data_IF_167177833243
#
_entry.id   IF_167177833243
#
_cell.length_a   1.000
_cell.length_b   1.000
_cell.length_c   1.000
_cell.angle_alpha   90.00
_cell.angle_beta   90.00
_cell.angle_gamma   90.00
#
_symmetry.space_group_name_H-M   'P 1'
#
loop_
_entity.id
_entity.type
_entity.pdbx_description
1 polymer ?
#
# COMPACT_ATOMS: atom_id res chain seq x y z
N UNK A 1 -9.55 14.51 8.43
CA UNK A 1 -8.39 14.25 9.54
C UNK A 1 -7.38 14.13 9.39
N UNK A 2 -6.29 15.08 9.66
CA UNK A 2 -4.90 14.37 9.92
C UNK A 2 -4.65 13.08 10.89
N UNK A 3 -5.15 13.11 12.05
CA UNK A 3 -4.81 11.95 12.50
C UNK A 3 -4.82 10.58 11.58
N UNK A 4 -5.59 10.48 11.41
CA UNK A 4 -6.42 9.04 10.62
C UNK A 4 -5.17 8.92 9.51
N UNK A 5 -4.75 9.96 9.21
CA UNK A 5 -3.69 9.82 8.10
C UNK A 5 -2.25 9.47 8.63
N UNK A 6 -1.72 10.29 9.71
CA UNK A 6 -0.90 9.93 10.52
C UNK A 6 -0.67 8.21 10.90
N UNK A 7 -1.69 8.20 11.48
CA UNK A 7 -2.12 6.55 12.34
C UNK A 7 -1.77 5.88 10.99
N UNK A 8 -2.55 6.00 9.56
CA UNK A 8 -2.11 5.03 8.11
C UNK A 8 -0.78 5.31 8.39
N UNK A 9 0.28 6.05 8.07
CA UNK A 9 1.43 6.16 7.50
C UNK A 9 2.28 5.52 8.68
N UNK A 10 1.57 5.21 10.41
CA UNK A 10 2.74 4.11 10.93
C UNK A 10 1.90 2.92 10.99
N UNK A 11 1.01 2.47 10.58
CA UNK A 11 0.34 1.03 10.57
C UNK A 11 1.27 1.12 8.95
N UNK A 12 1.07 1.20 8.16
CA UNK A 12 2.01 1.22 7.10
C UNK A 12 3.76 0.72 7.23
N UNK A 13 4.21 1.55 8.15
CA UNK A 13 5.94 1.86 8.37
C UNK A 13 5.63 0.13 9.64
N UNK A 14 4.85 0.10 10.55
CA UNK A 14 4.28 -1.55 11.43
C UNK A 14 4.10 -2.25 10.81
N UNK A 15 3.96 -2.88 9.06
CA UNK A 15 3.64 -4.13 8.32
C UNK A 15 4.68 -3.72 8.00
N UNK A 16 5.79 -3.04 7.34
CA UNK A 16 7.39 -3.42 6.67
C UNK A 16 7.98 -4.06 7.51
N UNK A 17 7.97 -3.60 9.05
CA UNK A 17 8.66 -3.47 10.37
C UNK A 17 8.63 -5.11 10.95
N UNK A 18 7.27 -5.32 10.75
CA UNK A 18 6.68 -6.43 11.35
C UNK A 18 6.23 -7.89 10.13
N UNK A 19 6.62 -7.27 9.12
CA UNK A 19 6.20 -7.99 7.96
C UNK A 19 6.04 -9.45 7.93
N UNK A 20 6.99 -10.03 8.58
CA UNK A 20 7.46 -11.73 8.89
C UNK A 20 6.23 -12.31 9.61
N UNK A 21 6.20 -11.23 10.67
CA UNK A 21 4.64 -12.03 12.13
C UNK A 21 3.72 -11.78 11.40
N UNK A 22 3.50 -10.60 10.15
CA UNK A 22 2.15 -10.97 9.87
C UNK A 22 2.28 -11.72 8.70
N UNK A 23 3.16 -11.69 7.92
CA UNK A 23 2.81 -12.88 6.94
C UNK A 23 2.65 -14.43 7.21
N UNK A 24 3.17 -14.45 8.42
CA UNK A 24 3.16 -16.04 9.28
C UNK A 24 1.89 -16.15 10.01
N UNK A 25 0.83 -15.24 9.95
CA UNK A 25 -0.36 -14.88 10.83
C UNK A 25 -1.36 -15.22 9.44
N UNK A 26 -1.14 -14.19 8.49
CA UNK A 26 -1.76 -14.32 7.80
C UNK A 26 -1.97 -15.61 6.67
N UNK A 27 -0.83 -16.73 6.43
CA UNK A 27 -0.44 -17.57 5.36
C UNK A 27 0.02 -16.80 4.33
N UNK A 28 0.06 -18.08 3.56
CA UNK A 28 0.51 -17.67 1.99
C UNK A 28 -0.61 -18.24 0.98
N UNK A 29 -1.25 -17.84 0.23
CA UNK A 29 -1.80 -17.65 -0.89
C UNK A 29 -1.51 -18.20 -1.85
N UNK A 30 -1.74 -19.23 -3.17
CA UNK A 30 -1.15 -19.60 -4.26
C UNK A 30 -0.67 -18.50 -5.31
N UNK A 31 -1.76 -17.39 -5.19
CA UNK A 31 -1.39 -16.07 -6.07
C UNK A 31 -0.36 -15.03 -4.94
N UNK A 32 -0.13 -14.99 -3.97
CA UNK A 32 1.04 -13.95 -3.74
C UNK A 32 2.50 -14.33 -3.81
N UNK A 33 2.59 -15.79 -4.18
CA UNK A 33 3.63 -16.12 -4.87
C UNK A 33 4.04 -15.40 -6.34
N UNK A 34 3.36 -15.23 -7.26
CA UNK A 34 3.50 -14.41 -8.26
C UNK A 34 3.90 -13.10 -8.13
N UNK A 35 3.52 -12.06 -6.73
CA UNK A 35 4.08 -11.14 -6.07
C UNK A 35 5.57 -11.27 -5.17
N UNK A 36 6.20 -12.27 -5.43
CA UNK A 36 7.35 -12.79 -4.26
C UNK A 36 6.83 -13.00 -3.37
N UNK A 37 5.76 -13.75 -2.62
CA UNK A 37 5.31 -14.39 -1.85
C UNK A 37 4.77 -13.51 -1.00
N UNK A 38 4.35 -14.14 0.15
CA UNK A 38 3.66 -13.48 1.39
C UNK A 38 4.28 -12.14 1.86
N UNK A 39 5.42 -12.47 2.72
CA UNK A 39 6.91 -11.57 2.53
C UNK A 39 6.66 -10.26 2.28
N UNK A 40 6.78 -9.87 0.70
CA UNK A 40 6.96 -9.22 -0.11
C UNK A 40 5.63 -8.59 -0.49
N UNK A 41 5.02 -9.41 -0.37
CA UNK A 41 2.90 -8.89 -0.41
C UNK A 41 2.97 -7.78 0.67
N UNK A 42 3.17 -7.99 1.90
CA UNK A 42 2.64 -7.62 2.98
C UNK A 42 4.06 -5.86 2.75
N UNK A 43 5.08 -5.89 2.38
CA UNK A 43 5.72 -4.82 2.15
C UNK A 43 5.49 -3.69 1.27
N UNK A 44 4.58 -4.32 0.30
CA UNK A 44 4.24 -3.65 -0.69
C UNK A 44 2.78 -3.11 -0.69
N UNK A 45 1.78 -3.92 0.29
CA UNK A 45 0.42 -3.40 1.21
C UNK A 45 1.39 -1.90 2.39
N UNK A 46 1.78 -2.45 2.92
CA UNK A 46 2.84 -1.52 3.59
C UNK A 46 3.42 0.02 3.17
N UNK A 47 3.77 -0.43 1.91
CA UNK A 47 4.31 0.95 1.10
C UNK A 47 3.23 1.66 0.78
N UNK A 48 1.98 0.70 -0.11
CA UNK A 48 0.96 1.97 -0.71
C UNK A 48 0.23 2.53 0.76
N UNK A 49 -0.33 1.69 2.10
CA UNK A 49 -0.81 2.31 2.91
C UNK A 49 0.00 3.60 3.61
N UNK A 50 1.41 3.43 3.58
CA UNK A 50 2.29 4.82 4.09
C UNK A 50 1.94 5.79 3.19
N UNK A 51 1.93 5.39 1.35
CA UNK A 51 2.51 7.08 0.23
C UNK A 51 0.58 6.97 0.47
N UNK A 52 -0.23 6.56 0.44
CA UNK A 52 -1.80 6.74 0.31
C UNK A 52 -2.39 7.60 1.41
N UNK A 53 -1.37 7.37 2.59
CA UNK A 53 -1.52 8.29 3.68
C UNK A 53 -0.82 9.78 4.03
N UNK A 54 -0.10 9.54 3.21
CA UNK A 54 1.05 10.72 3.06
C UNK A 54 0.19 11.56 1.78
N UNK A 55 -0.08 11.10 0.44
CA UNK A 55 -0.35 11.73 -0.54
C UNK A 55 -1.90 12.35 0.32
N UNK A 56 -3.07 11.62 0.89
CA UNK A 56 -3.86 12.63 1.44
C UNK A 56 -3.71 13.14 2.50
N UNK A 57 -2.42 13.60 3.29
CA UNK A 57 -2.12 14.61 3.79
C UNK A 57 -1.53 15.67 2.75
N UNK A 58 -1.08 15.47 2.42
CA UNK A 58 -0.60 16.81 1.37
C UNK A 58 -1.01 17.16 0.22
N UNK A 59 -2.26 16.60 0.11
CA UNK A 59 -3.58 16.70 -0.69
C UNK A 59 -2.93 16.34 -2.83
N UNK A 60 -2.36 15.24 -2.37
CA UNK A 60 -1.84 14.93 -3.57
C UNK A 60 -2.09 13.75 -4.10
N UNK A 61 -3.25 13.33 -4.01
CA UNK A 61 -4.23 12.09 -4.21
C UNK A 61 -4.09 12.02 -5.67
N UNK A 62 -4.35 12.62 -6.78
CA UNK A 62 -4.49 12.86 -8.13
C UNK A 62 -2.89 12.65 -8.72
N UNK A 63 -2.02 12.62 -7.89
CA UNK A 63 -0.60 12.48 -8.45
C UNK A 63 -0.38 10.71 -8.02
N UNK A 64 -0.74 10.45 -6.52
CA UNK A 64 -0.66 9.16 -6.15
C UNK A 64 -1.08 7.82 -7.25
N UNK A 65 -2.21 8.58 -7.66
CA UNK A 65 -3.47 7.47 -8.29
C UNK A 65 -2.85 7.84 -10.12
N UNK A 66 -2.14 8.70 -10.35
CA UNK A 66 -1.97 9.43 -12.26
C UNK A 66 -1.80 7.55 -12.40
N UNK A 67 -0.31 6.89 -12.24
CA UNK A 67 -0.29 5.80 -12.30
C UNK A 67 -1.31 5.14 -12.78
N UNK A 68 -1.95 4.61 -12.44
CA UNK A 68 -3.65 3.90 -11.95
C UNK A 68 -4.78 4.45 -13.60
N UNK A 69 -4.79 5.71 -12.97
CA UNK A 69 -5.54 6.25 -13.86
C UNK A 69 -5.09 6.89 -15.63
N UNK A 70 -3.47 6.55 -15.99
CA UNK A 70 -3.41 6.51 -16.85
C UNK A 70 -3.58 4.84 -17.53
N UNK A 71 -3.73 4.10 -16.84
CA UNK A 71 -3.22 3.04 -17.49
C UNK A 71 -5.15 2.30 -16.94
N UNK A 72 -6.13 2.78 -16.61
CA UNK A 72 -7.35 2.46 -16.12
C UNK A 72 -8.12 3.55 -17.24
N UNK A 73 -7.82 5.17 -17.08
CA UNK A 73 -8.21 6.24 -17.90
C UNK A 73 -7.56 6.43 -19.45
N UNK A 74 -6.73 5.94 -19.78
CA UNK A 74 -6.79 5.82 -21.41
C UNK A 74 -7.35 5.64 -22.16
N UNK A 75 -8.68 5.76 -21.38
CA UNK A 75 -10.09 5.45 -22.39
C UNK A 75 -10.83 6.51 -22.89
N UNK A 76 -10.56 8.20 -21.71
CA UNK A 76 -11.55 9.35 -21.50
C UNK A 76 -10.44 10.08 -22.01
N UNK A 77 -10.40 10.44 -23.05
CA UNK A 77 -9.86 11.73 -23.77
C UNK A 77 -11.02 12.66 -23.44
#
# INVERSE_FOLDING_TARGET
MWFLQICGMVIGALMIKYREKIGEQIGEAEWMRYVGGVYNFVILLGILFFFWSLAALTGTMDIFFAPLFWLVGGAFQ
#
